data_IF_049723230681
#
_entry.id   IF_049723230681
#
_cell.length_a   1.000
_cell.length_b   1.000
_cell.length_c   1.000
_cell.angle_alpha   90.00
_cell.angle_beta   90.00
_cell.angle_gamma   90.00
#
_symmetry.space_group_name_H-M   'P 1'
#
loop_
_entity.id
_entity.type
_entity.pdbx_description
1 polymer ?
#
# COMPACT_ATOMS: atom_id res chain seq x y z
N UNK A 1 -25.03 -9.73 -17.87
CA UNK A 1 -25.09 -9.75 -16.69
C UNK A 1 -24.39 -9.01 -15.84
N UNK A 2 -23.56 -8.08 -16.16
CA UNK A 2 -23.05 -6.70 -15.79
C UNK A 2 -23.51 -5.78 -15.61
N UNK A 3 -24.64 -5.83 -16.24
CA UNK A 3 -25.65 -3.93 -16.12
C UNK A 3 -26.47 -3.84 -15.40
N UNK A 4 -26.75 -5.34 -14.19
CA UNK A 4 -27.83 -5.25 -13.71
C UNK A 4 -27.28 -4.58 -12.08
N UNK A 5 -26.04 -5.36 -11.99
CA UNK A 5 -25.38 -5.26 -10.74
C UNK A 5 -24.64 -3.28 -10.13
N UNK A 6 -24.40 -3.10 -11.63
CA UNK A 6 -24.42 -1.62 -11.40
C UNK A 6 -25.48 -0.60 -11.57
N UNK A 7 -26.70 -1.22 -11.90
CA UNK A 7 -27.80 -0.29 -11.51
C UNK A 7 -28.19 -0.19 -10.34
N UNK A 8 -27.47 -1.33 -9.55
CA UNK A 8 -27.92 -1.43 -7.92
C UNK A 8 -27.20 -0.86 -6.66
N UNK A 9 -26.23 -0.64 -7.50
CA UNK A 9 -24.84 0.29 -6.58
C UNK A 9 -25.00 1.37 -6.74
N UNK A 10 -25.72 2.03 -7.93
CA UNK A 10 -25.83 3.60 -8.05
C UNK A 10 -27.00 4.06 -7.12
N UNK A 11 -27.95 2.98 -6.79
CA UNK A 11 -29.47 3.39 -6.03
C UNK A 11 -28.99 3.23 -4.88
N UNK A 12 -27.94 2.22 -3.96
CA UNK A 12 -27.28 1.91 -3.09
C UNK A 12 -26.69 3.29 -2.81
N UNK A 13 -25.36 4.32 -3.83
CA UNK A 13 -25.14 5.04 -3.41
C UNK A 13 -26.13 6.73 -3.22
N UNK A 14 -27.09 6.19 -4.12
CA UNK A 14 -28.10 7.62 -4.06
C UNK A 14 -28.97 7.31 -2.82
N UNK A 15 -29.57 6.57 -1.87
CA UNK A 15 -30.02 6.01 -0.73
C UNK A 15 -29.07 6.22 0.16
N UNK A 16 -27.72 6.02 0.33
CA UNK A 16 -26.97 6.67 1.51
C UNK A 16 -26.43 7.67 1.29
N UNK A 17 -26.11 8.43 0.54
CA UNK A 17 -26.10 9.99 0.47
C UNK A 17 -27.58 10.86 1.23
N UNK A 18 -28.29 9.82 0.89
CA UNK A 18 -29.90 10.80 1.43
C UNK A 18 -29.63 10.45 2.59
N UNK A 19 -29.44 9.06 3.53
CA UNK A 19 -29.62 8.91 4.76
C UNK A 19 -27.96 8.28 4.97
N UNK A 20 -27.04 9.03 5.50
CA UNK A 20 -25.38 8.55 5.75
C UNK A 20 -25.71 7.66 7.13
N UNK A 21 -26.86 7.62 8.04
CA UNK A 21 -26.57 6.93 9.34
C UNK A 21 -27.33 5.47 9.17
N UNK A 22 -27.70 5.19 7.82
CA UNK A 22 -28.27 4.11 7.66
C UNK A 22 -26.78 2.82 7.00
N UNK A 23 -26.74 2.14 8.66
CA UNK A 23 -25.47 1.36 8.61
C UNK A 23 -25.83 0.01 7.61
N UNK A 24 -26.90 -0.17 7.12
CA UNK A 24 -27.23 -1.28 6.19
C UNK A 24 -26.42 -0.73 4.68
N UNK A 25 -27.15 0.27 4.44
CA UNK A 25 -26.68 0.88 2.95
C UNK A 25 -25.06 1.14 2.68
N UNK A 26 -24.33 1.40 4.30
CA UNK A 26 -23.05 1.42 4.16
C UNK A 26 -22.16 0.01 4.15
N UNK A 27 -22.96 -1.00 4.79
CA UNK A 27 -22.62 -2.17 4.43
C UNK A 27 -22.55 -2.58 3.37
N UNK A 28 -23.94 -2.68 2.77
CA UNK A 28 -23.58 -2.99 1.60
C UNK A 28 -22.40 -2.57 0.39
N UNK A 29 -22.07 -0.86 0.53
CA UNK A 29 -21.29 -0.34 -0.21
C UNK A 29 -19.62 -0.86 0.47
N UNK A 30 -19.51 -1.05 1.42
CA UNK A 30 -17.93 -1.98 1.72
C UNK A 30 -18.01 -3.21 1.48
N UNK A 31 -18.88 -4.19 1.66
CA UNK A 31 -19.22 -5.16 0.87
C UNK A 31 -18.72 -5.31 -0.54
N UNK A 32 -19.04 -4.55 -1.30
CA UNK A 32 -19.10 -4.03 -2.89
C UNK A 32 -17.43 -3.68 -3.33
N UNK A 33 -16.53 -3.38 -2.22
CA UNK A 33 -15.57 -2.37 -2.56
C UNK A 33 -14.60 -3.23 -1.72
N UNK A 34 -14.84 -4.05 -0.74
CA UNK A 34 -13.78 -4.56 0.30
C UNK A 34 -12.93 -5.69 -0.48
N UNK A 35 -13.26 -6.36 -1.85
CA UNK A 35 -12.22 -6.81 -3.05
C UNK A 35 -10.81 -6.24 -3.19
N UNK A 36 -11.30 -4.67 -3.38
CA UNK A 36 -10.24 -3.40 -3.69
C UNK A 36 -9.38 -3.38 -2.51
N UNK A 37 -9.77 -3.53 -0.92
CA UNK A 37 -8.99 -3.38 0.16
C UNK A 37 -8.31 -4.70 0.02
N UNK A 38 -8.41 -5.76 0.21
CA UNK A 38 -7.87 -6.90 0.35
C UNK A 38 -6.89 -6.91 -0.81
N UNK A 39 -7.01 -6.19 -2.24
CA UNK A 39 -6.08 -6.52 -3.40
C UNK A 39 -5.00 -5.39 -2.83
N UNK A 40 -5.15 -4.24 -2.14
CA UNK A 40 -4.52 -3.60 -1.76
C UNK A 40 -3.68 -3.91 -0.60
N UNK A 41 -4.12 -4.58 0.19
CA UNK A 41 -3.28 -5.06 1.64
C UNK A 41 -2.58 -5.85 1.07
N UNK A 42 -2.81 -7.04 0.09
CA UNK A 42 -1.93 -8.13 -0.03
C UNK A 42 -0.91 -7.37 -1.32
N UNK A 43 -0.48 -6.53 -1.91
CA UNK A 43 0.31 -5.67 -2.52
C UNK A 43 1.05 -4.66 -1.59
N UNK A 44 0.77 -4.48 -0.60
CA UNK A 44 1.08 -3.65 0.16
C UNK A 44 2.36 -4.64 0.94
N UNK A 45 1.23 -5.68 1.59
CA UNK A 45 1.89 -6.95 2.71
C UNK A 45 3.23 -7.46 1.51
N UNK A 46 3.11 -7.70 0.45
CA UNK A 46 3.89 -8.55 -0.28
C UNK A 46 5.11 -7.86 -0.74
N UNK A 47 5.45 -7.06 0.18
CA UNK A 47 6.64 -6.00 0.12
C UNK A 47 7.38 -6.08 1.86
N UNK A 48 6.18 -6.28 2.36
CA UNK A 48 6.75 -6.15 4.31
C UNK A 48 8.18 -7.69 4.24
N UNK A 49 8.72 -7.57 5.42
CA UNK A 49 8.98 -8.01 6.01
C UNK A 49 8.19 -9.45 6.93
N UNK A 50 8.93 -10.27 7.23
CA UNK A 50 8.30 -11.46 8.30
C UNK A 50 7.63 -10.58 9.18
N UNK A 51 6.61 -11.27 9.54
CA UNK A 51 6.50 -10.59 11.35
C UNK A 51 5.08 -9.82 11.24
N UNK A 52 4.29 -8.75 10.06
CA UNK A 52 3.16 -7.96 9.82
C UNK A 52 2.56 -9.11 9.34
N UNK A 53 1.02 -9.08 9.98
CA UNK A 53 0.01 -10.20 9.60
C UNK A 53 -0.98 -8.87 8.92
N UNK A 54 -1.05 -10.12 7.30
CA UNK A 54 -1.89 -9.44 6.59
C UNK A 54 -3.47 -8.54 6.72
N UNK A 55 -4.22 -9.64 8.04
CA UNK A 55 -5.22 -9.33 8.41
C UNK A 55 -5.30 -7.66 9.35
N UNK A 56 -4.07 -7.08 10.00
CA UNK A 56 -4.01 -5.93 10.39
C UNK A 56 -4.04 -4.83 9.09
N UNK A 57 -3.22 -5.34 7.95
CA UNK A 57 -3.41 -4.30 6.83
C UNK A 57 -4.83 -4.32 6.55
N UNK A 58 -5.54 -5.40 6.05
CA UNK A 58 -7.46 -5.28 5.76
C UNK A 58 -7.82 -4.62 6.34
N UNK A 59 -7.87 -5.02 7.65
CA UNK A 59 -8.80 -4.33 8.44
C UNK A 59 -8.45 -2.60 8.81
N UNK A 60 -7.05 -2.05 9.08
CA UNK A 60 -7.27 -1.34 8.65
C UNK A 60 -7.37 0.28 7.21
N UNK A 61 -7.58 -0.96 6.61
CA UNK A 61 -7.58 -0.32 4.61
C UNK A 61 -9.23 -0.67 4.88
N UNK A 62 -9.78 -1.35 5.43
CA UNK A 62 -11.69 -0.81 6.04
C UNK A 62 -11.74 0.10 6.55
N UNK A 63 -11.48 0.41 7.56
CA UNK A 63 -11.15 2.26 7.86
C UNK A 63 -11.06 2.93 6.88
N UNK A 64 -10.22 3.02 6.10
CA UNK A 64 -9.85 3.62 5.26
C UNK A 64 -11.02 3.89 4.07
N UNK A 65 -11.24 2.81 3.84
CA UNK A 65 -12.48 2.38 2.77
C UNK A 65 -13.85 3.30 3.53
N UNK A 66 -14.37 2.76 4.89
CA UNK A 66 -15.24 3.43 5.29
C UNK A 66 -15.46 4.83 5.17
N UNK A 67 -14.51 5.63 5.58
CA UNK A 67 -14.06 7.16 5.56
C UNK A 67 -14.05 7.44 4.23
N UNK A 68 -13.71 6.71 2.88
CA UNK A 68 -13.83 6.88 1.58
C UNK A 68 -15.40 7.14 1.23
N UNK A 69 -15.71 6.12 1.73
CA UNK A 69 -17.16 5.90 1.89
C UNK A 69 -18.45 7.19 1.86
N UNK A 70 -18.43 7.46 3.41
CA UNK A 70 -18.68 9.01 3.59
C UNK A 70 -17.98 9.90 3.04
N UNK A 71 -16.82 10.16 2.84
CA UNK A 71 -16.55 11.13 1.84
C UNK A 71 -16.36 11.76 0.77
N UNK A 72 -16.72 10.48 -0.11
CA UNK A 72 -17.02 10.33 -1.31
C UNK A 72 -17.99 11.61 -2.03
N UNK A 73 -17.69 12.31 -2.83
CA UNK A 73 -19.01 13.42 -3.90
C UNK A 73 -19.01 12.16 -5.12
N UNK A 74 -20.50 12.46 -5.35
CA UNK A 74 -20.65 11.32 -6.56
C UNK A 74 -20.78 12.50 -8.18
N UNK A 75 -20.95 13.50 -7.36
CA UNK A 75 -20.75 15.10 -8.80
C UNK A 75 -19.71 15.12 -9.18
N UNK A 76 -18.69 14.77 -8.66
CA UNK A 76 -17.05 15.10 -9.30
C UNK A 76 -17.02 14.28 -10.31
N UNK A 77 -17.81 13.00 -10.80
CA UNK A 77 -17.40 12.37 -12.08
C UNK A 77 -16.27 11.87 -11.97
N UNK A 78 -16.02 11.49 -10.90
CA UNK A 78 -14.90 10.21 -10.80
C UNK A 78 -15.26 8.78 -10.28
N UNK A 79 -14.65 8.33 -10.77
CA UNK A 79 -15.04 6.29 -10.37
C UNK A 79 -14.72 6.54 -9.51
N UNK A 80 -15.88 5.96 -8.04
CA UNK A 80 -15.12 6.06 -6.82
C UNK A 80 -13.96 4.93 -6.25
N UNK A 81 -13.63 3.54 -7.27
CA UNK A 81 -12.77 2.90 -6.80
C UNK A 81 -11.18 3.89 -7.34
N UNK A 82 -11.07 4.87 -7.91
CA UNK A 82 -10.30 6.16 -8.51
C UNK A 82 -9.75 6.59 -7.28
N UNK A 83 -11.09 7.19 -6.42
CA UNK A 83 -11.05 7.65 -5.01
C UNK A 83 -10.31 7.20 -4.08
N UNK A 84 -10.81 5.88 -3.96
CA UNK A 84 -11.07 5.67 -2.51
C UNK A 84 -9.42 4.60 -2.32
N UNK A 85 -8.97 4.25 -3.34
CA UNK A 85 -7.78 3.16 -3.60
C UNK A 85 -6.42 3.94 -2.66
N UNK A 86 -6.25 5.66 -3.09
CA UNK A 86 -5.24 6.34 -1.91
C UNK A 86 -5.55 6.34 -0.51
N UNK A 87 -6.98 6.48 -0.40
CA UNK A 87 -7.42 6.17 1.00
C UNK A 87 -7.26 4.71 1.58
N UNK A 88 -7.67 4.37 0.98
CA UNK A 88 -6.98 2.71 1.62
C UNK A 88 -5.66 2.51 1.74
N UNK A 89 -4.92 3.00 1.19
CA UNK A 89 -3.69 2.44 1.33
C UNK A 89 -2.82 3.44 2.04
N UNK A 90 -3.37 4.53 2.00
CA UNK A 90 -3.17 5.81 3.35
C UNK A 90 -3.31 5.07 4.45
N UNK A 91 -4.24 4.68 5.00
CA UNK A 91 -4.75 4.06 6.28
C UNK A 91 -3.83 3.01 6.47
N UNK A 92 -3.65 1.96 5.78
CA UNK A 92 -2.77 0.84 5.88
C UNK A 92 -1.24 1.25 6.39
N UNK A 93 -0.90 2.27 5.47
CA UNK A 93 0.66 2.89 5.47
C UNK A 93 0.42 3.25 6.43
N UNK A 94 -0.45 4.35 7.41
CA UNK A 94 -0.62 4.73 8.71
C UNK A 94 -0.13 3.94 9.99
N UNK A 95 -1.22 2.68 9.81
CA UNK A 95 -1.48 1.45 10.60
C UNK A 95 0.03 0.80 10.85
N UNK A 96 0.84 0.52 9.74
CA UNK A 96 2.31 0.66 9.36
C UNK A 96 3.17 1.62 10.67
N UNK A 97 2.74 2.70 10.85
CA UNK A 97 3.67 3.92 11.21
C UNK A 97 3.47 3.53 12.50
N UNK A 98 1.97 3.65 13.25
CA UNK A 98 1.94 2.91 14.60
C UNK A 98 2.53 2.14 15.25
N UNK A 99 2.47 0.94 14.52
CA UNK A 99 3.68 -0.43 14.93
C UNK A 99 4.97 -0.03 14.58
N UNK A 100 5.56 0.91 14.54
CA UNK A 100 6.73 1.19 14.31
C UNK A 100 7.66 0.44 13.22
N UNK A 101 6.88 0.18 12.00
CA UNK A 101 7.63 -1.02 11.16
C UNK A 101 8.00 0.07 10.39
N UNK A 102 7.65 1.19 9.92
CA UNK A 102 8.05 2.18 9.04
C UNK A 102 9.39 2.30 9.27
N UNK A 103 10.23 2.31 10.44
CA UNK A 103 11.75 3.22 10.29
C UNK A 103 12.37 1.63 10.49
N UNK A 104 12.63 0.79 9.63
CA UNK A 104 13.68 -0.32 10.01
C UNK A 104 13.90 -0.97 8.25
N UNK A 105 12.94 -1.58 7.60
CA UNK A 105 13.46 -2.20 6.51
C UNK A 105 13.63 -1.33 5.29
N UNK A 106 13.00 0.19 5.28
CA UNK A 106 13.16 0.87 3.78
C UNK A 106 14.10 1.45 4.45
N UNK A 107 14.69 2.11 5.86
CA UNK A 107 15.72 3.02 5.68
C UNK A 107 16.80 2.17 5.91
N UNK A 108 16.83 0.67 6.20
CA UNK A 108 17.78 -0.48 6.20
C UNK A 108 18.23 -0.72 4.69
N UNK A 109 17.41 -0.96 4.32
CA UNK A 109 18.39 -1.84 2.86
C UNK A 109 19.17 0.06 1.84
N UNK A 110 17.79 0.75 1.59
CA UNK A 110 18.69 1.64 1.26
C UNK A 110 20.04 2.33 1.44
N UNK A 111 19.47 2.63 2.80
CA UNK A 111 20.83 3.34 3.76
C UNK A 111 21.96 2.89 3.78
N UNK A 112 21.98 1.41 4.07
CA UNK A 112 23.03 0.23 4.03
C UNK A 112 23.66 0.07 2.41
N UNK A 113 22.60 0.12 1.34
CA UNK A 113 23.18 0.82 0.12
C UNK A 113 24.11 1.94 -0.08
N UNK A 114 23.57 2.84 0.60
CA UNK A 114 23.78 4.11 0.31
C UNK A 114 25.45 4.51 1.12
N UNK A 115 25.09 4.30 2.21
CA UNK A 115 26.56 3.51 3.14
C UNK A 115 27.99 2.68 2.73
N UNK A 116 27.20 1.48 1.93
CA UNK A 116 28.20 0.75 1.14
C UNK A 116 28.53 1.88 -0.02
N UNK A 117 27.82 2.43 -0.79
CA UNK A 117 28.96 2.51 -1.73
C UNK A 117 29.11 4.26 -1.51
N UNK A 118 28.57 4.75 -0.17
CA UNK A 118 30.01 6.11 -0.07
C UNK A 118 30.96 5.31 0.71
N UNK A 119 31.28 3.88 1.21
CA UNK A 119 32.56 4.16 1.65
C UNK A 119 33.39 3.10 0.82
N UNK A 120 32.61 2.54 -0.43
CA UNK A 120 33.40 1.84 -1.38
C UNK A 120 33.56 3.01 -2.61
N UNK A 121 33.18 4.04 -2.92
CA UNK A 121 33.75 5.51 -3.45
C UNK A 121 34.62 5.71 -2.98
N UNK A 122 34.78 6.28 -1.53
CA UNK A 122 36.03 6.84 -0.69
C UNK A 122 37.01 6.07 -0.68
N UNK A 123 36.84 4.93 -1.06
CA UNK A 123 38.56 4.08 -1.01
C UNK A 123 38.78 3.67 -2.11
N UNK A 124 37.96 3.73 -3.39
CA UNK A 124 38.25 3.61 -4.20
C UNK A 124 38.22 4.87 -5.55
N UNK A 125 37.94 6.09 -4.98
CA UNK A 125 37.83 7.58 -5.56
C UNK A 125 36.79 7.77 -6.82
N UNK A 126 36.02 6.62 -7.03
CA UNK A 126 34.93 6.90 -8.16
C UNK A 126 33.68 5.92 -7.93
N UNK A 127 32.60 6.35 -8.73
CA UNK A 127 31.60 5.47 -8.58
C UNK A 127 31.88 3.96 -8.59
N UNK A 128 31.17 3.09 -7.52
CA UNK A 128 31.64 2.12 -7.13
C UNK A 128 30.82 1.06 -7.92
N UNK A 129 31.57 -0.26 -8.36
CA UNK A 129 30.93 -0.90 -9.10
C UNK A 129 30.06 -2.41 -8.50
N UNK A 130 28.77 -2.54 -9.31
CA UNK A 130 27.64 -3.63 -8.49
C UNK A 130 28.47 -4.50 -8.09
N UNK A 131 29.62 -5.01 -8.49
CA UNK A 131 30.57 -6.40 -7.81
C UNK A 131 31.04 -5.75 -6.72
N UNK A 132 31.99 -4.25 -6.41
CA UNK A 132 32.23 -4.07 -5.30
C UNK A 132 31.37 -3.44 -4.36
N UNK A 133 30.38 -3.25 -4.66
CA UNK A 133 29.07 -3.22 -3.55
C UNK A 133 28.73 -4.46 -3.09
N UNK A 134 28.50 -5.76 -3.63
CA UNK A 134 28.10 -6.86 -3.34
C UNK A 134 29.04 -7.29 -2.56
N UNK A 135 30.64 -7.42 -3.11
CA UNK A 135 31.52 -7.90 -2.19
C UNK A 135 31.48 -7.08 -0.66
N UNK A 136 31.29 -5.93 -0.99
CA UNK A 136 31.12 -4.60 0.31
C UNK A 136 30.35 -5.40 1.45
N UNK A 137 28.71 -5.86 0.84
CA UNK A 137 27.47 -6.22 1.58
C UNK A 137 27.69 -7.53 2.00
N UNK A 138 28.65 -8.32 1.88
CA UNK A 138 28.84 -10.03 1.85
C UNK A 138 27.93 -10.72 1.19
N UNK A 139 27.34 -10.11 0.36
CA UNK A 139 26.73 -10.80 -0.57
C UNK A 139 26.44 -11.27 -1.88
N UNK A 140 26.24 -12.43 -2.52
CA UNK A 140 26.31 -12.50 -3.96
C UNK A 140 25.69 -11.78 -5.08
N UNK A 141 26.35 -11.54 -5.85
CA UNK A 141 26.03 -10.49 -7.15
C UNK A 141 24.86 -11.23 -7.58
N UNK A 142 23.94 -11.83 -7.34
CA UNK A 142 23.04 -11.73 -7.53
C UNK A 142 21.91 -11.72 -6.40
N UNK A 143 22.02 -12.01 -5.19
CA UNK A 143 21.40 -11.37 -4.24
C UNK A 143 21.49 -9.51 -4.05
N UNK A 144 22.47 -9.17 -4.88
CA UNK A 144 22.61 -7.67 -5.23
C UNK A 144 21.88 -6.97 -5.51
N UNK A 145 21.90 -7.83 -6.52
CA UNK A 145 20.73 -7.24 -7.97
C UNK A 145 19.19 -7.10 -7.50
N UNK A 146 19.00 -8.30 -6.86
CA UNK A 146 17.57 -8.66 -6.11
C UNK A 146 17.71 -7.62 -5.53
N UNK A 147 18.03 -7.49 -4.13
CA UNK A 147 18.16 -6.36 -3.57
C UNK A 147 17.75 -4.58 -3.84
N UNK A 148 19.15 -4.71 -5.15
CA UNK A 148 18.75 -3.16 -6.08
C UNK A 148 17.40 -2.96 -6.24
N UNK A 149 16.82 -3.96 -7.27
CA UNK A 149 15.63 -4.32 -7.53
C UNK A 149 14.53 -3.86 -6.60
N UNK A 150 14.52 -4.26 -5.68
CA UNK A 150 13.57 -4.33 -4.23
C UNK A 150 13.28 -2.57 -3.64
N UNK A 151 14.51 -2.63 -3.75
CA UNK A 151 15.19 -0.72 -3.51
C UNK A 151 14.75 0.50 -4.09
N UNK A 152 14.21 0.18 -5.66
CA UNK A 152 13.91 0.97 -6.21
C UNK A 152 12.24 1.55 -6.28
#
# INVERSE_FOLDING_TARGET
MTTKVNGDIQATWTAFKQDQSNQELRNRLIERYFPLVRFNAERVWAKLPDGVDLNDLISAGVFGLMDAIEAFDMERGVKFETYCVPRIRGAMLDELRTMDWVPRLVRSKASKLEAARKQVEASVGRPPTDRELADKMEMSLDEFEKMKSEAS
#
